data_IF_157190769095
#
_entry.id   IF_157190769095
#
_cell.length_a   1.000
_cell.length_b   1.000
_cell.length_c   1.000
_cell.angle_alpha   90.00
_cell.angle_beta   90.00
_cell.angle_gamma   90.00
#
_symmetry.space_group_name_H-M   'P 1'
#
loop_
_entity.id
_entity.type
_entity.pdbx_description
1 polymer ?
#
# COMPACT_ATOMS: atom_id res chain seq x y z
N UNK A 1 8.69 -37.27 1.92
CA UNK A 1 8.45 -37.92 2.93
C UNK A 1 7.57 -37.45 4.32
N UNK A 2 6.32 -37.44 3.88
CA UNK A 2 5.44 -36.91 5.14
C UNK A 2 4.07 -37.54 4.90
N UNK A 3 3.98 -38.86 4.36
CA UNK A 3 2.90 -39.66 3.98
C UNK A 3 2.06 -40.75 5.24
N UNK A 4 3.36 -40.35 6.48
CA UNK A 4 3.60 -41.27 7.66
C UNK A 4 2.81 -40.63 8.85
N UNK A 5 2.52 -39.25 9.01
CA UNK A 5 2.18 -38.38 9.86
C UNK A 5 0.55 -39.08 10.26
N UNK A 6 0.00 -38.79 8.91
CA UNK A 6 -2.05 -39.04 8.97
C UNK A 6 -2.50 -40.53 9.44
N UNK A 7 -1.87 -41.23 9.64
CA UNK A 7 -1.86 -42.78 9.72
C UNK A 7 -1.96 -42.63 11.38
N UNK A 8 -1.38 -41.96 12.55
CA UNK A 8 -1.06 -42.32 13.65
C UNK A 8 -2.13 -41.30 14.42
N UNK A 9 -2.94 -40.55 13.75
CA UNK A 9 -4.17 -40.39 14.49
C UNK A 9 -5.30 -40.81 14.15
N UNK A 10 -5.74 -41.37 12.61
CA UNK A 10 -6.47 -42.47 12.85
C UNK A 10 -6.67 -43.65 13.36
N UNK A 11 -5.60 -43.83 13.74
CA UNK A 11 -5.42 -45.21 15.10
C UNK A 11 -6.09 -45.23 16.14
N UNK A 12 -5.46 -43.66 16.91
CA UNK A 12 -6.00 -43.50 18.17
C UNK A 12 -8.05 -43.20 18.39
N UNK A 13 -8.42 -43.06 17.42
CA UNK A 13 -9.92 -42.32 16.83
C UNK A 13 -10.55 -43.90 16.62
N UNK A 14 -9.87 -44.89 16.42
CA UNK A 14 -10.91 -46.59 16.81
C UNK A 14 -10.36 -47.05 17.42
N UNK A 15 -10.04 -46.54 18.78
CA UNK A 15 -9.78 -47.52 20.59
C UNK A 15 -10.45 -46.86 21.27
N UNK A 16 -11.97 -45.92 21.11
CA UNK A 16 -13.06 -45.76 21.89
C UNK A 16 -14.07 -46.17 21.56
N UNK A 17 -14.37 -47.22 21.42
CA UNK A 17 -15.45 -48.41 21.14
C UNK A 17 -15.91 -49.30 21.93
N UNK A 18 -15.62 -49.66 23.31
CA UNK A 18 -16.14 -51.04 23.72
C UNK A 18 -16.40 -50.40 25.15
N UNK A 19 -17.76 -50.28 25.49
CA UNK A 19 -19.10 -50.19 26.34
C UNK A 19 -18.36 -49.42 27.63
N UNK A 20 -18.40 -48.42 27.40
CA UNK A 20 -19.23 -47.88 28.92
C UNK A 20 -20.96 -46.86 27.81
N UNK A 21 -21.70 -47.44 27.91
CA UNK A 21 -23.16 -46.88 28.30
C UNK A 21 -22.87 -45.81 28.94
N UNK A 22 -22.75 -44.42 28.58
CA UNK A 22 -23.18 -43.66 29.48
C UNK A 22 -24.58 -43.49 29.53
N UNK A 23 -25.23 -43.69 29.78
CA UNK A 23 -26.39 -43.69 30.98
C UNK A 23 -26.68 -42.38 31.77
N UNK A 24 -26.69 -41.06 30.80
CA UNK A 24 -27.34 -39.53 31.24
C UNK A 24 -28.42 -39.93 31.94
N UNK A 25 -28.55 -39.74 33.48
CA UNK A 25 -29.59 -40.29 33.80
C UNK A 25 -30.31 -38.77 34.16
N UNK A 26 -31.53 -38.54 33.26
CA UNK A 26 -32.09 -37.49 32.95
C UNK A 26 -33.69 -37.06 33.54
N UNK A 27 -33.77 -37.54 35.12
CA UNK A 27 -34.73 -37.78 36.21
C UNK A 27 -35.11 -36.48 36.67
N UNK A 28 -34.62 -35.49 36.60
CA UNK A 28 -34.60 -34.46 37.50
C UNK A 28 -34.37 -33.02 36.47
N UNK A 29 -34.34 -33.30 35.21
CA UNK A 29 -33.70 -32.17 34.64
C UNK A 29 -34.89 -31.48 33.77
N UNK A 30 -36.28 -30.91 34.27
CA UNK A 30 -37.05 -29.87 33.60
C UNK A 30 -36.30 -29.22 32.30
N UNK A 31 -37.39 -29.95 31.45
CA UNK A 31 -37.16 -29.82 29.79
C UNK A 31 -36.98 -28.46 29.51
N UNK A 32 -36.93 -26.87 29.90
CA UNK A 32 -36.07 -26.11 29.15
C UNK A 32 -34.70 -26.23 29.25
N UNK A 33 -33.78 -27.10 30.42
CA UNK A 33 -32.54 -26.92 30.68
C UNK A 33 -32.04 -27.71 29.17
N UNK A 34 -32.53 -28.70 28.79
CA UNK A 34 -31.81 -29.63 28.07
C UNK A 34 -32.61 -28.89 26.56
N UNK A 35 -33.34 -28.06 26.12
CA UNK A 35 -33.18 -27.24 25.26
C UNK A 35 -32.05 -26.17 25.02
N UNK A 36 -31.84 -26.00 26.16
CA UNK A 36 -30.84 -24.46 26.38
C UNK A 36 -29.38 -25.33 25.95
N UNK A 37 -28.85 -26.53 26.64
CA UNK A 37 -27.78 -27.39 26.16
C UNK A 37 -28.17 -27.25 24.26
N UNK A 38 -28.95 -28.22 23.73
CA UNK A 38 -29.11 -28.29 22.65
C UNK A 38 -29.25 -26.99 21.50
N UNK A 39 -29.71 -26.41 22.17
CA UNK A 39 -28.77 -24.71 21.59
C UNK A 39 -27.55 -24.09 21.47
N UNK A 40 -27.29 -24.52 22.11
CA UNK A 40 -26.05 -24.24 22.73
C UNK A 40 -24.60 -25.10 21.65
N UNK A 41 -25.40 -26.12 21.89
CA UNK A 41 -24.14 -27.26 20.36
C UNK A 41 -24.77 -26.69 19.52
N UNK A 42 -25.75 -26.72 18.66
CA UNK A 42 -26.25 -25.82 17.45
C UNK A 42 -25.89 -24.61 17.12
N UNK A 43 -25.40 -23.71 18.04
CA UNK A 43 -24.59 -21.96 17.86
C UNK A 43 -23.21 -22.37 17.83
N UNK A 44 -22.62 -23.57 18.15
CA UNK A 44 -21.31 -24.23 18.50
C UNK A 44 -20.86 -24.59 17.11
N UNK A 45 -21.50 -25.58 16.56
CA UNK A 45 -22.02 -25.86 15.07
C UNK A 45 -21.68 -25.21 14.48
N UNK A 46 -22.71 -24.04 13.81
CA UNK A 46 -22.74 -23.08 13.39
C UNK A 46 -21.94 -21.82 13.35
N UNK A 47 -20.84 -21.69 14.76
CA UNK A 47 -20.04 -20.92 14.64
C UNK A 47 -18.68 -21.54 14.35
N UNK A 48 -18.48 -22.73 14.31
CA UNK A 48 -17.78 -23.69 13.58
C UNK A 48 -17.61 -24.26 12.45
N UNK A 49 -18.85 -24.01 11.99
CA UNK A 49 -18.88 -24.20 10.63
C UNK A 49 -18.72 -23.06 9.69
N UNK A 50 -19.44 -21.89 10.14
CA UNK A 50 -18.60 -20.15 9.79
C UNK A 50 -17.13 -20.06 9.47
N UNK A 51 -16.13 -20.47 10.73
CA UNK A 51 -15.13 -20.39 11.07
C UNK A 51 -14.32 -21.25 9.99
N UNK A 52 -14.82 -22.35 9.87
CA UNK A 52 -14.34 -23.46 9.18
C UNK A 52 -13.91 -22.55 7.40
N UNK A 53 -15.47 -22.25 7.71
CA UNK A 53 -15.67 -21.79 5.58
C UNK A 53 -14.76 -20.07 5.49
N UNK A 54 -14.87 -19.87 6.41
CA UNK A 54 -13.95 -18.51 6.45
C UNK A 54 -12.43 -18.91 6.92
N UNK A 55 -12.45 -19.63 6.78
CA UNK A 55 -10.54 -19.86 6.94
C UNK A 55 -10.59 -21.26 5.48
N UNK A 56 -11.12 -21.64 4.99
CA UNK A 56 -11.22 -22.66 3.68
C UNK A 56 -11.76 -21.76 2.72
N UNK A 57 -11.79 -20.23 2.43
CA UNK A 57 -12.41 -19.27 1.42
C UNK A 57 -11.53 -17.92 1.73
N UNK A 58 -10.46 -18.02 2.57
CA UNK A 58 -9.44 -17.20 2.25
C UNK A 58 -8.70 -17.07 0.99
N UNK A 59 -9.40 -16.11 0.07
CA UNK A 59 -7.97 -15.93 -0.69
C UNK A 59 -6.35 -16.01 -0.37
N UNK A 60 -5.80 -16.48 -1.54
CA UNK A 60 -4.24 -16.64 -1.36
C UNK A 60 -4.03 -14.99 -2.28
N UNK A 61 -2.80 -14.59 -1.72
CA UNK A 61 -2.46 -13.35 -2.27
C UNK A 61 -1.72 -13.56 -3.49
N UNK A 62 -1.67 -14.40 -4.71
CA UNK A 62 -1.20 -14.31 -5.62
C UNK A 62 -2.88 -13.96 -6.19
N UNK A 63 -4.16 -14.87 -5.77
CA UNK A 63 -5.24 -14.28 -6.15
C UNK A 63 -5.82 -12.75 -6.04
N UNK A 64 -5.45 -12.23 -5.07
CA UNK A 64 -5.55 -11.27 -4.42
C UNK A 64 -5.27 -9.93 -5.90
N UNK A 65 -3.51 -10.78 -5.87
CA UNK A 65 -3.00 -9.60 -7.24
C UNK A 65 -3.45 -10.16 -8.09
N UNK A 66 -3.63 -11.21 -8.71
CA UNK A 66 -4.47 -10.98 -10.07
C UNK A 66 -5.61 -9.97 -9.64
N UNK A 67 -6.66 -10.04 -8.88
CA UNK A 67 -7.91 -9.48 -9.09
C UNK A 67 -7.13 -7.88 -9.55
N UNK A 68 -6.57 -7.47 -8.48
CA UNK A 68 -5.58 -6.14 -8.39
C UNK A 68 -5.16 -5.87 -10.18
N UNK A 69 -4.79 -6.80 -10.53
CA UNK A 69 -4.19 -6.38 -12.08
C UNK A 69 -5.36 -6.04 -12.91
N UNK A 70 -6.41 -7.03 -12.94
CA UNK A 70 -7.23 -6.95 -13.33
C UNK A 70 -8.28 -5.90 -12.98
N UNK A 71 -8.30 -5.04 -11.83
CA UNK A 71 -9.08 -4.42 -11.48
C UNK A 71 -8.52 -2.68 -12.10
N UNK A 72 -7.12 -3.05 -12.21
CA UNK A 72 -6.48 -1.51 -12.94
C UNK A 72 -7.28 -1.96 -14.12
N UNK A 73 -6.36 -2.39 -14.79
CA UNK A 73 -6.72 -2.86 -16.39
C UNK A 73 -8.19 -2.29 -16.80
N UNK A 74 -9.30 -3.12 -15.88
CA UNK A 74 -10.56 -2.54 -16.06
C UNK A 74 -10.98 -0.86 -15.73
N UNK A 75 -10.11 -0.16 -14.98
CA UNK A 75 -10.12 1.22 -14.25
C UNK A 75 -9.29 1.61 -15.79
N UNK A 76 -8.63 1.81 -16.22
CA UNK A 76 -7.95 2.15 -17.20
C UNK A 76 -8.78 2.04 -18.39
N UNK A 77 -9.59 0.95 -18.87
CA UNK A 77 -10.30 1.38 -19.84
C UNK A 77 -11.50 2.35 -19.45
N UNK A 78 -11.85 2.12 -18.43
CA UNK A 78 -13.46 2.91 -17.91
C UNK A 78 -12.64 4.85 -18.05
N UNK A 79 -11.45 4.77 -17.30
CA UNK A 79 -10.91 6.45 -17.78
C UNK A 79 -10.08 6.73 -18.94
N UNK A 80 -10.37 5.83 -19.85
CA UNK A 80 -9.71 6.37 -21.28
C UNK A 80 -7.90 6.85 -21.08
N UNK A 81 -7.23 5.96 -20.61
CA UNK A 81 -5.66 6.20 -19.76
C UNK A 81 -5.31 6.82 -18.89
N UNK A 82 -6.61 7.30 -18.28
CA UNK A 82 -6.54 8.43 -17.02
C UNK A 82 -5.46 9.60 -17.50
N UNK A 83 -6.16 10.22 -18.65
CA UNK A 83 -5.62 10.89 -19.43
C UNK A 83 -4.08 11.72 -19.69
N UNK A 84 -3.22 10.29 -19.85
CA UNK A 84 -2.48 10.09 -20.67
C UNK A 84 -2.34 9.72 -22.06
N UNK A 85 -1.15 9.84 -22.98
CA UNK A 85 -1.03 9.53 -24.17
C UNK A 85 0.50 9.30 -24.16
N UNK A 86 1.05 9.09 -23.21
CA UNK A 86 2.90 9.33 -23.23
C UNK A 86 2.53 7.93 -21.91
N UNK A 87 3.90 7.15 -21.65
CA UNK A 87 4.69 6.85 -20.69
C UNK A 87 5.38 7.91 -20.35
N UNK A 88 5.71 7.57 -18.66
CA UNK A 88 6.56 8.56 -18.06
C UNK A 88 7.92 7.52 -17.88
N UNK A 89 8.96 7.64 -18.86
CA UNK A 89 10.02 6.59 -18.28
C UNK A 89 10.78 6.96 -17.57
N UNK A 90 10.94 8.20 -16.98
CA UNK A 90 12.04 9.13 -15.70
C UNK A 90 11.73 8.16 -14.39
N UNK A 91 10.58 7.60 -14.51
CA UNK A 91 9.97 6.78 -12.72
C UNK A 91 10.31 5.73 -12.75
N UNK A 92 11.13 4.64 -13.96
CA UNK A 92 11.36 3.50 -13.62
C UNK A 92 12.79 3.14 -13.46
N UNK A 93 13.44 2.35 -12.56
CA UNK A 93 14.41 1.49 -12.65
C UNK A 93 14.66 0.53 -13.21
N UNK A 94 15.42 -0.18 -14.65
CA UNK A 94 15.62 -1.31 -15.00
C UNK A 94 16.69 -2.29 -14.96
N UNK A 95 16.61 -3.17 -14.17
CA UNK A 95 18.13 -4.09 -13.90
C UNK A 95 17.85 -5.17 -14.38
N UNK A 96 18.70 -4.79 -15.90
CA UNK A 96 18.97 -5.76 -16.53
C UNK A 96 19.22 -7.12 -16.25
N UNK A 97 20.26 -7.43 -15.33
CA UNK A 97 20.48 -8.73 -14.64
C UNK A 97 19.85 -9.40 -13.63
N UNK A 98 18.55 -8.54 -13.41
CA UNK A 98 17.54 -9.54 -12.53
C UNK A 98 16.24 -9.37 -13.25
N UNK A 99 16.54 -8.84 -14.94
CA UNK A 99 15.06 -8.94 -15.21
C UNK A 99 14.27 -8.36 -14.79
N UNK A 100 14.02 -6.99 -13.90
CA UNK A 100 13.56 -6.48 -13.17
C UNK A 100 13.20 -5.07 -13.23
N UNK A 101 12.10 -4.59 -13.63
CA UNK A 101 11.41 -3.08 -13.82
C UNK A 101 10.46 -3.12 -12.45
N UNK A 102 11.00 -1.70 -12.14
CA UNK A 102 10.53 -1.37 -11.17
C UNK A 102 9.67 -0.26 -11.20
N UNK A 103 8.45 0.72 -10.68
CA UNK A 103 8.25 2.53 -11.03
C UNK A 103 8.17 2.71 -9.69
N UNK A 104 8.81 3.95 -9.70
CA UNK A 104 8.94 5.16 -8.38
C UNK A 104 7.83 5.53 -7.93
N UNK A 105 7.25 5.12 -7.12
CA UNK A 105 6.28 5.76 -6.13
C UNK A 105 6.65 6.37 -5.13
N UNK A 106 7.30 7.53 -4.86
CA UNK A 106 7.51 7.94 -3.45
C UNK A 106 6.62 7.33 -2.28
N UNK A 107 7.47 7.33 -1.39
CA UNK A 107 6.16 7.26 0.10
C UNK A 107 5.21 6.11 -0.18
N UNK A 108 5.35 5.15 -0.73
CA UNK A 108 4.83 3.53 -1.03
C UNK A 108 6.87 2.69 -1.07
N UNK A 109 7.24 2.76 -0.10
CA UNK A 109 8.42 1.48 0.13
C UNK A 109 9.37 2.03 -0.77
N UNK A 110 9.55 3.43 -1.15
CA UNK A 110 10.78 3.42 -2.55
C UNK A 110 12.10 3.47 -2.13
N UNK A 111 12.02 3.89 -0.60
CA UNK A 111 13.97 3.68 0.36
C UNK A 111 14.38 2.43 -0.07
N UNK A 112 13.46 1.82 0.50
CA UNK A 112 13.65 -0.31 1.21
C UNK A 112 14.49 -0.30 -0.58
N UNK A 113 13.62 -0.29 -1.83
CA UNK A 113 13.78 -0.86 -3.03
C UNK A 113 14.72 -0.13 -4.07
N UNK A 114 14.97 1.32 -3.59
CA UNK A 114 16.47 1.90 -3.66
C UNK A 114 17.63 1.50 -2.91
N UNK A 115 17.79 1.17 -1.96
CA UNK A 115 18.51 0.89 -1.16
C UNK A 115 19.02 -0.83 -1.83
N UNK A 116 18.05 -1.24 -2.09
CA UNK A 116 18.11 -2.78 -2.67
C UNK A 116 18.62 -2.90 -4.42
N UNK A 117 18.29 -1.77 -5.21
CA UNK A 117 18.90 -1.55 -6.33
C UNK A 117 20.14 -1.10 -6.26
N UNK A 118 20.40 -0.03 -5.14
CA UNK A 118 22.23 0.02 -4.76
C UNK A 118 22.99 -0.51 -4.50
N UNK A 119 22.38 -1.40 -3.45
CA UNK A 119 22.96 -2.67 -3.30
C UNK A 119 23.35 -3.57 -4.07
N UNK A 120 22.81 -3.70 -5.47
CA UNK A 120 23.15 -4.11 -6.71
C UNK A 120 23.63 -3.54 -7.72
N UNK A 121 24.05 -2.47 -7.49
CA UNK A 121 24.63 -1.73 -8.36
C UNK A 121 26.38 -1.83 -8.06
N UNK A 122 26.72 -2.45 -6.72
CA UNK A 122 27.58 -2.17 -6.05
C UNK A 122 28.08 -1.23 -4.71
N UNK A 123 27.21 -0.54 -4.69
CA UNK A 123 27.43 1.06 -3.35
C UNK A 123 27.44 0.39 -2.30
N UNK A 124 28.16 0.86 -1.38
CA UNK A 124 28.43 0.64 0.21
C UNK A 124 27.30 0.79 0.93
N UNK A 125 27.02 0.09 1.99
CA UNK A 125 25.61 1.08 2.50
C UNK A 125 25.91 2.41 3.58
N UNK A 126 26.94 2.95 3.45
CA UNK A 126 27.39 4.27 3.65
C UNK A 126 27.43 5.11 2.69
N UNK A 127 27.28 5.23 1.30
CA UNK A 127 26.96 5.79 0.54
C UNK A 127 25.41 5.77 0.07
N UNK A 128 24.84 4.39 0.16
CA UNK A 128 23.63 4.54 0.26
C UNK A 128 22.58 5.28 1.21
N UNK A 129 23.49 5.44 2.86
CA UNK A 129 23.02 5.92 3.61
C UNK A 129 23.10 7.67 3.64
N UNK A 130 23.88 7.93 3.23
CA UNK A 130 24.53 9.29 3.35
C UNK A 130 24.31 10.03 1.54
N UNK A 131 23.81 9.88 0.64
CA UNK A 131 23.66 10.15 -0.56
C UNK A 131 22.61 9.88 -1.03
N UNK A 132 21.82 10.68 -2.20
CA UNK A 132 20.43 10.61 -2.44
C UNK A 132 20.74 9.01 -3.37
N UNK A 133 19.61 8.50 -3.14
CA UNK A 133 19.30 6.97 -3.52
C UNK A 133 18.92 7.61 -5.00
N UNK A 134 17.99 8.21 -5.57
CA UNK A 134 17.62 8.19 -6.89
C UNK A 134 18.82 8.38 -7.54
N UNK A 135 19.83 9.37 -7.14
CA UNK A 135 21.08 10.17 -8.18
C UNK A 135 22.03 8.80 -7.90
N UNK A 136 22.13 7.80 -7.06
CA UNK A 136 22.88 6.92 -7.11
C UNK A 136 22.22 5.91 -8.02
N UNK A 137 20.96 5.53 -8.14
CA UNK A 137 20.60 4.43 -8.64
C UNK A 137 20.34 5.02 -10.15
N UNK A 138 20.25 6.01 -10.57
CA UNK A 138 20.67 6.80 -11.74
C UNK A 138 21.98 6.91 -12.47
N UNK A 139 22.55 6.49 -11.74
CA UNK A 139 24.21 6.61 -12.06
C UNK A 139 24.32 5.52 -12.47
N UNK A 140 23.64 4.11 -11.87
CA UNK A 140 24.00 2.63 -12.83
C UNK A 140 22.70 2.60 -13.59
N UNK A 141 21.40 2.85 -13.23
CA UNK A 141 19.99 2.40 -14.09
C UNK A 141 19.88 3.70 -14.63
N UNK A 142 20.26 4.13 -15.91
CA UNK A 142 19.86 5.05 -16.75
C UNK A 142 18.39 5.22 -17.17
N UNK A 143 17.96 6.30 -17.32
CA UNK A 143 16.57 6.36 -17.87
C UNK A 143 16.74 6.03 -19.57
N UNK A 144 15.09 5.23 -19.16
CA UNK A 144 15.29 4.23 -20.96
C UNK A 144 14.15 5.43 -21.63
N UNK A 145 14.56 5.22 -22.83
CA UNK A 145 13.17 5.79 -23.92
C UNK A 145 12.20 5.27 -24.16
N UNK A 146 11.04 5.86 -24.48
CA UNK A 146 9.80 5.42 -23.95
C UNK A 146 9.58 4.04 -24.88
N UNK A 147 10.20 4.04 -25.98
CA UNK A 147 10.15 2.79 -26.76
C UNK A 147 11.02 1.46 -26.35
N UNK A 148 12.09 1.57 -25.52
CA UNK A 148 12.88 0.89 -25.52
C UNK A 148 12.60 0.25 -24.01
N UNK A 149 11.44 0.88 -23.26
CA UNK A 149 11.00 0.71 -21.40
C UNK A 149 9.63 0.08 -22.51
N UNK A 150 9.13 0.52 -23.17
CA UNK A 150 8.03 -0.69 -23.52
C UNK A 150 8.43 -1.74 -23.21
N UNK A 151 9.42 -2.35 -24.38
CA UNK A 151 10.33 -3.74 -25.03
C UNK A 151 10.83 -3.85 -23.70
N UNK A 152 11.28 -3.23 -22.79
CA UNK A 152 11.94 -4.06 -21.68
C UNK A 152 10.99 -4.70 -20.74
N UNK A 153 10.04 -3.98 -20.59
CA UNK A 153 8.34 -4.16 -20.09
C UNK A 153 7.78 -5.34 -20.37
N UNK A 154 8.19 -6.13 -21.73
CA UNK A 154 7.95 -7.20 -21.86
C UNK A 154 8.58 -8.49 -21.76
N UNK A 155 10.13 -8.00 -21.63
CA UNK A 155 11.10 -9.04 -21.41
C UNK A 155 11.29 -8.92 -19.74
N UNK A 156 11.04 -8.05 -19.08
CA UNK A 156 11.06 -8.31 -17.79
C UNK A 156 10.09 -8.57 -16.60
N UNK A 157 10.01 -8.59 -15.31
CA UNK A 157 9.06 -8.75 -14.22
C UNK A 157 8.79 -7.17 -13.93
N UNK A 158 7.93 -6.51 -13.72
CA UNK A 158 7.67 -5.34 -13.70
C UNK A 158 6.60 -5.63 -12.90
N UNK A 159 7.07 -4.22 -11.41
CA UNK A 159 6.43 -4.05 -10.35
C UNK A 159 6.33 -2.80 -10.13
N UNK A 160 5.14 -2.65 -9.60
CA UNK A 160 4.49 -1.29 -8.47
C UNK A 160 4.20 -1.37 -7.06
N UNK A 161 4.77 -0.39 -6.18
CA UNK A 161 4.24 -0.41 -5.10
C UNK A 161 2.93 0.86 -4.96
N UNK A 162 2.24 0.48 -4.21
CA UNK A 162 1.50 1.76 -3.95
C UNK A 162 0.35 1.48 -3.16
N UNK A 163 0.05 2.76 -2.49
CA UNK A 163 -0.43 2.94 -1.07
C UNK A 163 -1.88 3.66 -1.20
N UNK A 164 -2.39 3.63 -0.52
CA UNK A 164 -3.55 4.71 0.16
C UNK A 164 -3.37 6.12 -0.50
N UNK A 165 -3.81 6.35 -0.88
CA UNK A 165 -3.66 8.09 -1.72
C UNK A 165 -3.72 9.36 -0.40
N UNK A 166 -3.86 9.02 0.42
CA UNK A 166 -4.70 10.02 1.29
C UNK A 166 -3.65 9.95 2.73
N UNK A 167 -3.01 8.35 2.38
CA UNK A 167 -1.52 8.08 3.47
C UNK A 167 -0.80 7.79 2.89
N UNK A 168 -0.56 8.31 1.64
CA UNK A 168 0.62 8.58 1.01
C UNK A 168 1.22 10.24 1.12
N UNK A 169 0.04 10.85 1.08
CA UNK A 169 -0.32 12.66 1.63
C UNK A 169 0.42 12.94 2.92
N UNK A 170 -0.23 11.82 3.73
CA UNK A 170 0.27 12.09 5.16
C UNK A 170 1.76 11.75 5.32
N UNK A 171 2.37 10.43 4.77
CA UNK A 171 3.79 9.99 4.89
C UNK A 171 4.69 11.77 4.11
N UNK A 172 3.92 11.64 3.28
CA UNK A 172 4.73 12.90 2.53
C UNK A 172 4.84 14.28 3.76
N UNK A 173 3.83 14.73 4.00
CA UNK A 173 3.70 15.89 5.22
C UNK A 173 4.98 15.46 6.14
N UNK A 174 4.64 14.42 6.90
CA UNK A 174 5.39 14.62 7.99
C UNK A 174 7.32 14.10 7.46
N UNK A 175 7.02 13.42 6.68
CA UNK A 175 8.53 13.18 6.45
C UNK A 175 9.34 14.34 5.58
N UNK A 176 8.54 15.14 4.72
CA UNK A 176 9.29 16.02 3.78
C UNK A 176 9.32 17.29 4.68
N UNK A 177 7.83 17.51 5.31
CA UNK A 177 7.45 19.05 6.08
C UNK A 177 7.58 19.25 7.08
N UNK A 178 7.52 18.37 7.93
CA UNK A 178 7.24 18.06 9.24
C UNK A 178 8.84 17.71 10.15
N UNK A 179 9.27 16.71 9.65
CA UNK A 179 10.51 16.21 10.28
C UNK A 179 12.13 17.29 9.72
N UNK A 180 11.66 17.71 8.38
CA UNK A 180 12.54 19.03 8.18
C UNK A 180 13.90 18.36 8.07
N UNK A 181 14.16 17.24 8.22
CA UNK A 181 15.24 16.53 7.86
C UNK A 181 16.44 16.99 6.50
N UNK A 182 15.48 17.55 5.53
CA UNK A 182 16.39 17.62 4.69
C UNK A 182 16.15 19.27 4.01
N UNK A 183 17.10 20.31 4.00
CA UNK A 183 17.30 20.91 3.66
C UNK A 183 16.22 21.92 2.79
N UNK A 184 16.26 21.33 1.64
CA UNK A 184 15.17 22.05 0.67
C UNK A 184 14.36 21.60 1.27
N UNK A 185 13.73 21.01 1.47
CA UNK A 185 12.14 20.68 2.23
C UNK A 185 11.98 21.38 3.53
N UNK A 186 12.74 21.84 4.26
CA UNK A 186 13.02 22.73 5.51
C UNK A 186 12.68 23.93 5.05
N UNK A 187 12.81 24.39 3.97
CA UNK A 187 12.79 25.91 3.33
C UNK A 187 11.64 26.13 2.86
N UNK A 188 10.83 24.68 2.14
CA UNK A 188 9.67 25.09 1.79
C UNK A 188 8.65 24.74 2.25
N UNK A 189 8.57 23.78 3.45
CA UNK A 189 7.98 24.02 4.91
C UNK A 189 7.74 25.60 5.27
N UNK A 190 8.88 26.13 5.81
CA UNK A 190 8.67 27.50 6.51
C UNK A 190 7.99 28.23 5.11
N UNK A 191 8.07 27.84 4.24
CA UNK A 191 7.81 29.42 3.07
C UNK A 191 6.44 28.67 2.95
N UNK A 192 5.83 27.43 2.90
CA UNK A 192 4.21 27.46 3.08
C UNK A 192 3.81 28.58 4.29
N UNK A 193 4.52 27.71 5.41
CA UNK A 193 4.10 28.27 6.79
C UNK A 193 4.03 29.72 6.74
N UNK A 194 5.07 30.38 6.34
CA UNK A 194 4.53 32.26 6.16
C UNK A 194 4.05 32.40 5.06
N UNK A 195 3.49 31.60 4.08
CA UNK A 195 2.23 32.56 3.32
C UNK A 195 0.81 32.32 3.95
N UNK A 196 0.56 31.73 4.92
CA UNK A 196 -0.60 31.60 5.52
C UNK A 196 -0.50 31.96 6.45
N UNK A 197 0.66 32.40 7.50
CA UNK A 197 1.02 32.96 8.52
C UNK A 197 1.77 33.69 8.84
N UNK A 198 1.65 35.43 7.64
CA UNK A 198 2.59 36.09 8.08
C UNK A 198 3.25 36.71 8.78
N UNK A 199 2.53 36.54 10.12
CA UNK A 199 3.17 37.41 11.60
C UNK A 199 3.12 36.02 12.39
N UNK A 200 3.33 35.39 12.15
CA UNK A 200 3.48 33.92 13.04
C UNK A 200 4.99 33.28 13.18
N UNK A 201 5.37 33.20 13.85
CA UNK A 201 6.51 31.83 14.37
C UNK A 201 6.16 30.42 14.68
N UNK A 202 5.82 29.61 13.80
CA UNK A 202 5.27 27.79 14.34
C UNK A 202 5.56 26.71 13.19
N UNK A 203 4.68 26.23 12.63
CA UNK A 203 5.02 25.24 12.09
C UNK A 203 3.59 24.84 11.41
N UNK A 204 4.14 24.16 10.30
CA UNK A 204 3.51 24.06 9.14
C UNK A 204 2.19 22.73 9.22
N UNK A 205 0.88 23.39 9.58
CA UNK A 205 -0.33 22.20 9.69
C UNK A 205 -0.67 21.69 8.23
N UNK A 206 -1.54 20.75 8.37
CA UNK A 206 -1.82 19.63 7.41
C UNK A 206 -2.95 20.12 6.36
N UNK A 207 -3.63 21.58 7.24
CA UNK A 207 -4.46 22.45 6.57
C UNK A 207 -4.02 23.37 5.50
N UNK A 208 -2.61 23.63 5.98
CA UNK A 208 -1.68 24.73 5.49
C UNK A 208 -1.01 23.87 4.06
N UNK A 209 -0.35 22.98 4.20
CA UNK A 209 -0.21 21.81 3.32
C UNK A 209 -1.31 21.14 1.80
N UNK A 210 -2.54 21.22 2.49
CA UNK A 210 -3.39 21.07 1.90
C UNK A 210 -3.89 21.85 0.81
N UNK A 211 -3.44 22.93 1.38
CA UNK A 211 -4.54 24.59 0.59
C UNK A 211 -2.93 25.06 -0.13
N UNK A 212 -1.96 24.14 0.14
CA UNK A 212 -0.87 24.72 -0.51
C UNK A 212 -1.15 23.98 -1.93
N UNK A 213 -1.15 22.54 -2.06
CA UNK A 213 -1.57 21.59 -3.13
C UNK A 213 -2.72 22.10 -3.86
N UNK A 214 -3.72 22.34 -3.40
CA UNK A 214 -5.01 22.95 -3.85
C UNK A 214 -4.39 24.50 -4.95
N UNK A 215 -3.91 25.14 -4.13
CA UNK A 215 -3.31 26.79 -5.12
C UNK A 215 -2.66 26.18 -6.04
N UNK A 216 -1.27 25.30 -5.82
CA UNK A 216 -0.34 25.06 -6.38
C UNK A 216 -0.86 24.20 -8.21
N UNK A 217 -1.72 23.42 -7.47
CA UNK A 217 -2.40 22.57 -8.78
C UNK A 217 -3.70 24.22 -9.70
N UNK A 218 -4.24 24.88 -9.41
CA UNK A 218 -4.75 26.10 -9.30
C UNK A 218 -3.62 26.57 -10.52
N UNK A 219 -2.44 26.94 -9.49
CA UNK A 219 -1.59 28.09 -10.57
C UNK A 219 -1.06 27.39 -11.83
N UNK A 220 -1.19 26.54 -11.77
CA UNK A 220 -0.85 25.08 -13.14
C UNK A 220 -1.96 25.05 -14.15
N UNK A 221 -3.30 25.81 -13.92
CA UNK A 221 -3.80 25.47 -15.11
C UNK A 221 -4.52 23.80 -14.86
N UNK A 222 -5.35 23.46 -13.53
CA UNK A 222 -5.06 22.33 -13.12
C UNK A 222 -4.15 21.03 -13.35
N UNK A 223 -3.22 21.30 -13.92
CA UNK A 223 -1.88 20.61 -14.24
C UNK A 223 -1.64 20.08 -12.42
N UNK A 224 -1.70 18.54 -12.33
CA UNK A 224 -1.22 17.98 -11.40
C UNK A 224 0.10 17.75 -11.89
N UNK A 225 0.74 17.39 -12.80
CA UNK A 225 1.96 17.16 -13.36
C UNK A 225 3.32 18.16 -12.98
N UNK A 226 2.75 19.32 -12.31
CA UNK A 226 3.98 19.99 -11.53
C UNK A 226 3.85 19.94 -10.74
N UNK A 227 3.22 19.08 -9.44
CA UNK A 227 3.54 18.72 -7.75
C UNK A 227 4.99 17.55 -8.16
N UNK A 228 5.25 18.24 -6.85
CA UNK A 228 6.41 17.54 -6.25
C UNK A 228 6.35 15.54 -6.25
N UNK A 229 7.11 15.13 -6.79
CA UNK A 229 7.21 14.08 -6.69
C UNK A 229 6.82 13.17 -5.60
N UNK A 230 6.82 13.39 -3.90
CA UNK A 230 6.65 12.93 -2.91
C UNK A 230 4.87 12.75 -2.94
N UNK A 231 4.42 13.88 -2.98
CA UNK A 231 2.60 14.34 -3.61
C UNK A 231 1.70 14.45 -4.50
N UNK A 232 2.45 14.10 -5.58
CA UNK A 232 2.41 14.17 -6.79
C UNK A 232 1.08 12.56 -6.80
N UNK A 233 -0.02 12.64 -7.60
CA UNK A 233 -0.72 11.34 -8.09
C UNK A 233 0.20 10.38 -8.60
N UNK A 234 0.14 9.05 -8.11
CA UNK A 234 0.26 8.05 -8.86
C UNK A 234 0.68 7.82 -10.45
N UNK A 235 -0.68 8.20 -10.61
CA UNK A 235 -0.66 8.18 -12.41
C UNK A 235 0.24 9.58 -13.08
N UNK A 236 0.54 10.17 -12.35
CA UNK A 236 1.66 11.00 -12.65
C UNK A 236 3.16 10.48 -12.88
N UNK A 237 3.55 9.55 -12.09
CA UNK A 237 4.74 9.29 -12.04
C UNK A 237 4.52 7.70 -12.91
N UNK A 238 4.15 7.12 -12.77
CA UNK A 238 3.92 5.67 -13.61
C UNK A 238 3.25 5.34 -14.25
N UNK A 239 2.21 6.62 -14.84
CA UNK A 239 1.48 6.37 -15.68
C UNK A 239 0.91 4.86 -16.45
N UNK A 240 0.23 4.05 -15.31
CA UNK A 240 -0.30 2.35 -15.08
C UNK A 240 -1.17 2.18 -15.76
N UNK A 241 -1.87 3.01 -16.59
CA UNK A 241 -2.26 2.68 -17.89
C UNK A 241 -1.70 2.23 -19.15
N UNK A 242 -0.29 3.02 -19.10
CA UNK A 242 0.53 3.06 -20.37
C UNK A 242 1.40 1.63 -20.40
N UNK A 243 1.63 1.10 -18.49
CA UNK A 243 2.72 0.73 -18.37
C UNK A 243 2.30 -1.10 -18.01
N UNK A 244 2.60 -2.35 -18.63
CA UNK A 244 2.43 -3.65 -18.14
C UNK A 244 3.39 -3.35 -16.51
N UNK A 245 2.45 -4.08 -15.70
CA UNK A 245 2.86 -4.75 -14.82
C UNK A 245 2.41 -6.28 -14.59
N UNK A 246 3.18 -6.96 -13.68
CA UNK A 246 3.32 -8.65 -13.44
C UNK A 246 2.90 -8.65 -11.66
N UNK A 247 2.75 -7.56 -11.20
CA UNK A 247 2.68 -7.52 -9.97
C UNK A 247 2.49 -6.09 -9.39
N UNK A 248 0.90 -6.09 -8.30
CA UNK A 248 1.00 -4.60 -7.87
C UNK A 248 0.89 -5.06 -5.99
N UNK A 249 1.83 -4.43 -5.67
CA UNK A 249 1.93 -4.73 -4.35
C UNK A 249 1.27 -3.25 -3.20
N UNK A 250 1.04 -3.44 -2.77
CA UNK A 250 -0.05 -2.81 -1.36
C UNK A 250 0.54 -2.71 -0.49
N UNK A 251 1.07 -1.69 0.40
CA UNK A 251 1.60 -0.94 1.37
C UNK A 251 0.53 -1.94 3.10
N UNK A 252 -0.43 -2.10 2.70
CA UNK A 252 -1.60 -2.15 3.88
C UNK A 252 -0.91 -3.79 4.07
N UNK A 253 -0.58 -4.77 2.65
CA UNK A 253 -0.18 -6.32 3.04
C UNK A 253 0.95 -6.10 1.88
N UNK A 254 1.92 -5.08 2.40
CA UNK A 254 3.25 -4.90 2.48
C UNK A 254 4.37 -6.68 2.58
N UNK A 255 3.92 -7.15 3.53
CA UNK A 255 4.82 -8.19 4.05
C UNK A 255 4.62 -9.64 3.08
N UNK A 256 3.22 -9.39 3.15
CA UNK A 256 2.80 -10.90 1.93
C UNK A 256 2.87 -10.58 1.06
N UNK A 257 2.69 -9.42 0.35
CA UNK A 257 2.85 -9.16 -1.33
C UNK A 257 4.47 -9.22 -1.39
N UNK A 258 5.30 -8.68 -0.61
CA UNK A 258 6.47 -8.61 -1.24
C UNK A 258 7.32 -10.52 -0.71
N UNK A 259 6.76 -11.18 0.14
CA UNK A 259 7.32 -12.59 -0.03
C UNK A 259 7.07 -13.54 -1.26
N UNK A 260 5.49 -12.76 -1.90
CA UNK A 260 5.09 -13.86 -3.38
C UNK A 260 5.99 -12.86 -4.78
N UNK A 261 6.04 -11.23 -4.55
CA UNK A 261 7.59 -10.90 -5.68
C UNK A 261 8.43 -11.28 -5.94
N UNK A 262 8.92 -11.45 -4.88
CA UNK A 262 10.44 -11.86 -4.42
C UNK A 262 10.61 -13.57 -5.30
N UNK A 263 9.33 -14.70 -4.96
CA UNK A 263 9.18 -15.71 -5.65
C UNK A 263 9.03 -15.53 -7.09
N UNK A 264 8.12 -14.58 -7.29
CA UNK A 264 7.33 -14.74 -8.65
C UNK A 264 8.79 -13.91 -9.53
N UNK A 265 9.32 -13.17 -9.08
CA UNK A 265 11.00 -12.41 -9.87
C UNK A 265 12.06 -13.09 -9.16
N UNK A 266 11.49 -14.39 -9.16
CA UNK A 266 13.31 -15.44 -8.80
C UNK A 266 14.26 -14.36 -8.32
N UNK A 267 13.62 -13.67 -6.92
CA UNK A 267 14.68 -13.13 -6.37
C UNK A 267 15.40 -13.40 -4.96
N UNK A 268 14.75 -14.45 -4.87
CA UNK A 268 15.04 -15.07 -3.44
C UNK A 268 16.83 -15.44 -3.14
N UNK A 269 16.94 -14.50 -2.09
CA UNK A 269 18.19 -14.50 -1.37
C UNK A 269 19.11 -13.26 -1.99
N UNK A 270 18.51 -12.53 -3.17
CA UNK A 270 18.88 -11.31 -3.67
C UNK A 270 18.30 -10.62 -2.71
N UNK A 271 17.29 -10.30 -2.43
CA UNK A 271 16.30 -8.65 -1.55
C UNK A 271 16.92 -9.12 -0.21
N UNK A 272 17.37 -7.90 0.17
CA UNK A 272 16.90 -7.51 1.33
C UNK A 272 16.01 -7.03 1.86
N UNK A 273 15.04 -7.56 3.04
CA UNK A 273 14.24 -6.75 3.38
C UNK A 273 14.46 -5.65 4.88
N UNK A 274 15.04 -4.39 4.20
CA UNK A 274 15.34 -3.24 5.02
C UNK A 274 13.88 -2.48 5.12
N UNK A 275 13.31 -2.53 6.74
CA UNK A 275 12.70 -1.27 6.86
C UNK A 275 13.07 -0.13 7.20
N UNK A 276 13.64 0.62 6.73
CA UNK A 276 14.64 1.62 6.33
C UNK A 276 13.08 2.92 6.79
N UNK A 277 11.92 2.91 6.82
CA UNK A 277 11.21 3.70 7.25
C UNK A 277 11.00 3.69 8.82
N UNK A 278 11.36 5.47 9.36
CA UNK A 278 10.39 5.14 10.76
C UNK A 278 9.42 4.32 10.99
N UNK A 279 9.55 3.72 12.45
CA UNK A 279 8.58 3.01 12.83
C UNK A 279 7.47 4.12 13.37
N UNK A 280 6.60 4.15 13.00
CA UNK A 280 5.46 5.13 12.92
C UNK A 280 5.16 5.12 14.43
N UNK A 281 4.83 6.30 15.52
CA UNK A 281 4.93 6.19 16.86
C UNK A 281 3.07 5.91 17.25
N UNK A 282 2.46 7.02 16.36
CA UNK A 282 1.31 7.19 16.20
C UNK A 282 0.65 5.94 15.45
N UNK A 283 -0.38 5.57 15.74
CA UNK A 283 -1.28 4.95 15.27
C UNK A 283 -2.07 5.71 13.87
N UNK A 284 -2.05 4.98 12.65
CA UNK A 284 -2.41 5.09 11.38
C UNK A 284 -4.20 6.07 11.46
N UNK A 285 -4.62 5.44 12.03
CA UNK A 285 -5.98 5.75 12.49
C UNK A 285 -6.22 7.34 13.33
N UNK A 286 -5.26 7.03 14.23
CA UNK A 286 -4.84 8.65 14.98
C UNK A 286 -4.81 9.67 13.58
N UNK A 287 -3.85 9.16 13.40
CA UNK A 287 -2.87 10.16 12.90
C UNK A 287 -4.25 10.54 11.43
N UNK A 288 -4.95 9.97 10.66
CA UNK A 288 -5.94 10.12 9.90
C UNK A 288 -6.83 11.02 10.39
N UNK A 289 -7.38 10.27 11.50
CA UNK A 289 -8.43 11.60 12.13
C UNK A 289 -7.30 13.00 13.16
N UNK A 290 -6.41 12.92 13.34
CA UNK A 290 -5.90 13.67 13.45
C UNK A 290 -4.98 14.84 12.28
N UNK A 291 -5.04 14.81 11.39
CA UNK A 291 -5.06 15.45 9.98
C UNK A 291 -5.88 15.65 8.97
N UNK A 292 -6.92 14.91 8.70
CA UNK A 292 -7.95 15.11 8.20
C UNK A 292 -9.08 15.87 8.80
N UNK A 293 -9.28 15.97 10.18
CA UNK A 293 -10.15 16.89 10.41
C UNK A 293 -10.31 18.20 10.29
N UNK A 294 -8.36 18.58 10.31
CA UNK A 294 -8.25 20.24 9.80
C UNK A 294 -8.31 20.54 8.62
N UNK A 295 -8.98 19.93 8.21
CA UNK A 295 -9.35 19.71 6.55
C UNK A 295 -11.01 20.65 6.53
N UNK A 296 -11.51 21.45 5.56
CA UNK A 296 -12.63 21.77 5.25
C UNK A 296 -13.39 21.00 4.59
N UNK A 297 -14.71 21.00 4.50
CA UNK A 297 -15.33 20.11 3.32
C UNK A 297 -15.22 20.67 1.76
N UNK A 298 -14.55 21.72 1.55
CA UNK A 298 -14.18 22.19 0.65
C UNK A 298 -12.94 21.57 -0.09
N UNK A 299 -11.86 22.24 1.16
CA UNK A 299 -10.20 21.47 0.89
C UNK A 299 -10.60 19.76 0.80
N UNK A 300 -11.69 18.81 1.43
CA UNK A 300 -11.71 17.70 1.50
C UNK A 300 -11.94 16.78 -0.37
N UNK A 301 -13.38 18.03 -0.53
CA UNK A 301 -13.28 17.89 -1.70
C UNK A 301 -12.21 17.86 -2.75
N UNK A 302 -11.93 18.96 -3.07
CA UNK A 302 -10.96 19.24 -3.63
C UNK A 302 -9.51 18.64 -3.69
N UNK A 303 -9.25 18.28 -2.77
CA UNK A 303 -8.30 17.08 -2.52
C UNK A 303 -8.59 16.21 -2.96
N UNK A 304 -9.59 15.32 -2.58
CA UNK A 304 -9.99 13.77 -3.53
C UNK A 304 -10.09 14.44 -4.94
N UNK A 305 -10.26 15.17 -5.96
CA UNK A 305 -10.44 15.27 -6.74
C UNK A 305 -8.81 15.49 -7.88
N UNK A 306 -8.34 15.65 -7.26
CA UNK A 306 -6.83 15.81 -7.58
C UNK A 306 -6.19 14.26 -7.41
N UNK A 307 -6.48 13.66 -6.30
CA UNK A 307 -6.13 11.76 -6.26
C UNK A 307 -7.49 10.72 -6.83
N UNK A 308 -8.50 11.35 -7.42
CA UNK A 308 -9.65 10.70 -7.39
C UNK A 308 -9.14 9.47 -8.83
N UNK A 309 -8.21 9.77 -9.71
CA UNK A 309 -7.63 8.68 -10.27
C UNK A 309 -6.86 7.76 -9.74
N UNK A 310 -6.32 7.78 -8.69
CA UNK A 310 -5.49 7.16 -7.88
C UNK A 310 -6.44 6.11 -6.86
N UNK A 311 -7.19 6.93 -6.83
CA UNK A 311 -8.53 5.76 -5.95
C UNK A 311 -8.73 5.09 -6.44
N UNK A 312 -9.95 5.19 -7.58
CA UNK A 312 -9.88 4.55 -8.76
C UNK A 312 -8.82 3.29 -9.13
N UNK A 313 -7.85 3.57 -9.82
CA UNK A 313 -7.31 2.82 -10.40
C UNK A 313 -6.53 1.52 -9.97
N UNK A 314 -6.67 1.86 -8.31
CA UNK A 314 -6.02 0.96 -7.21
C UNK A 314 -7.16 0.21 -6.62
N UNK A 315 -8.38 1.06 -6.62
CA UNK A 315 -9.45 0.73 -5.84
C UNK A 315 -9.33 0.91 -4.17
N UNK A 316 -9.53 1.90 -4.06
CA UNK A 316 -9.28 2.20 -2.42
C UNK A 316 -10.49 3.28 -2.52
N UNK A 317 -11.16 3.07 -1.14
CA UNK A 317 -11.99 3.80 -1.01
C UNK A 317 -11.75 4.77 0.03
N UNK A 318 -12.51 6.50 -0.10
CA UNK A 318 -12.18 7.87 0.87
C UNK A 318 -13.17 7.51 1.78
N UNK A 319 -14.34 6.78 1.94
CA UNK A 319 -15.68 6.86 2.16
C UNK A 319 -15.55 7.59 3.69
N UNK A 320 -14.32 6.71 4.37
CA UNK A 320 -13.51 7.06 5.73
C UNK A 320 -13.47 8.05 5.98
N UNK A 321 -12.24 8.90 5.18
CA UNK A 321 -11.99 10.32 5.46
C UNK A 321 -12.90 11.45 4.99
N UNK A 322 -14.35 11.33 4.51
CA UNK A 322 -15.18 11.92 4.39
C UNK A 322 -16.18 11.47 5.49
N UNK A 323 -16.45 10.96 6.25
CA UNK A 323 -16.71 10.60 7.52
C UNK A 323 -16.76 11.52 8.82
N UNK A 324 -14.82 12.05 8.58
CA UNK A 324 -14.21 12.39 9.45
C UNK A 324 -15.16 14.21 10.05
N UNK A 325 -15.22 14.53 11.00
CA UNK A 325 -15.37 15.82 11.69
C UNK A 325 -14.87 16.93 10.75
N UNK A 326 -15.05 18.00 9.52
CA UNK A 326 -14.31 18.43 9.34
C UNK A 326 -13.91 20.29 9.73
N UNK A 327 -13.42 21.13 9.71
CA UNK A 327 -13.15 22.30 10.18
C UNK A 327 -14.48 23.28 9.91
N UNK A 328 -14.69 24.36 10.67
CA UNK A 328 -15.55 25.33 10.20
C UNK A 328 -14.66 26.52 9.61
N UNK A 329 -15.25 26.40 8.33
CA UNK A 329 -14.44 27.07 6.86
C UNK A 329 -13.44 28.16 7.12
#
# INVERSE_FOLDING_TARGET
MSVVCTRRLVRQLKKCDKNKQLRLDVSGIRGRTVGYVFLIILVIGIVCIKLFWLRVHQETVEEVNEKRLIHLQNACKRLGNAGYTNLQPAFYLHSKNHSLLYCLVFKSGTSSWLYNFNSWAGYTDYEIMHIDNLLLARQFYPKENRVTLMNSMEHSFSFIIVRHPFERLISAFEDRLVSMKNAYYSRVSRAIYRRYHPTGNGVISFRDFVQYILEDVEHNNNNTNALDIHWCPVNNLCTPCLARYDFIVKMETYDQDIQLLIRAAHLEGKVKLVHINHVRQEALDDLIHKYFSQLTEKQMDALYRIYETDFELFGYSADYYFKIPKALT
#
